data_IF_555363421012
#
_entry.id   IF_555363421012
#
_cell.length_a   1.000
_cell.length_b   1.000
_cell.length_c   1.000
_cell.angle_alpha   90.00
_cell.angle_beta   90.00
_cell.angle_gamma   90.00
#
_symmetry.space_group_name_H-M   'P 1'
#
loop_
_entity.id
_entity.type
_entity.pdbx_description
1 polymer ?
#
# COMPACT_ATOMS: atom_id res chain seq x y z
N UNK A 1 28.64 -10.61 5.54
CA UNK A 1 27.48 -9.50 6.53
C UNK A 1 26.33 -10.32 5.57
N UNK A 2 25.52 -11.23 5.79
CA UNK A 2 24.26 -11.45 5.23
C UNK A 2 23.23 -10.86 5.65
N UNK A 3 22.44 -10.86 4.79
CA UNK A 3 20.89 -10.29 4.44
C UNK A 3 20.19 -10.34 5.95
N UNK A 4 20.34 -11.76 6.57
CA UNK A 4 19.16 -11.46 8.07
C UNK A 4 20.29 -10.82 8.88
N UNK A 5 21.38 -10.47 8.89
CA UNK A 5 21.85 -9.73 10.26
C UNK A 5 21.46 -8.28 9.64
N UNK A 6 21.44 -7.74 8.48
CA UNK A 6 21.14 -6.31 8.27
C UNK A 6 19.21 -6.11 8.39
N UNK A 7 18.78 -7.07 7.54
CA UNK A 7 17.16 -7.12 7.91
C UNK A 7 16.81 -7.03 9.17
N UNK A 8 17.79 -8.03 10.64
CA UNK A 8 17.27 -7.46 11.99
C UNK A 8 17.49 -6.28 12.78
N UNK A 9 18.72 -5.64 11.76
CA UNK A 9 19.16 -4.42 12.10
C UNK A 9 18.12 -3.47 11.75
N UNK A 10 17.87 -3.81 10.83
CA UNK A 10 16.42 -2.94 9.91
C UNK A 10 15.34 -2.43 10.97
N UNK A 11 14.85 -4.08 11.27
CA UNK A 11 13.79 -3.91 12.19
C UNK A 11 14.01 -3.84 13.69
N UNK A 12 15.02 -4.16 14.25
CA UNK A 12 15.02 -3.54 15.53
C UNK A 12 15.47 -1.55 15.41
N UNK A 13 15.58 -1.03 14.35
CA UNK A 13 16.10 0.21 14.65
C UNK A 13 14.93 0.62 14.23
N UNK A 14 13.48 0.07 12.90
CA UNK A 14 12.31 0.90 12.54
C UNK A 14 11.15 0.49 13.75
N UNK A 15 11.16 -0.66 14.88
CA UNK A 15 11.03 -0.67 15.81
C UNK A 15 10.75 0.10 16.94
N UNK A 16 11.73 1.13 16.53
CA UNK A 16 12.18 2.53 17.20
C UNK A 16 11.73 3.75 17.44
N UNK A 17 12.21 3.60 15.83
CA UNK A 17 12.16 5.03 15.40
C UNK A 17 11.01 5.60 14.23
N UNK A 18 10.94 4.28 13.70
CA UNK A 18 9.50 4.32 12.64
C UNK A 18 8.69 3.21 12.66
N UNK A 19 7.40 2.90 13.37
CA UNK A 19 6.79 1.79 13.31
C UNK A 19 6.03 1.90 12.41
N UNK A 20 5.96 2.55 11.43
CA UNK A 20 5.15 2.88 10.53
C UNK A 20 5.71 2.68 9.23
N UNK A 21 7.18 3.02 9.42
CA UNK A 21 8.09 2.24 8.19
C UNK A 21 8.25 0.73 8.21
N UNK A 22 8.26 0.50 9.00
CA UNK A 22 8.52 -1.12 9.57
C UNK A 22 7.33 -2.02 9.25
N UNK A 23 6.14 -1.15 9.39
CA UNK A 23 4.47 -1.82 8.90
C UNK A 23 4.46 -1.88 7.56
N UNK A 24 5.24 -0.98 6.54
CA UNK A 24 5.34 -0.76 4.81
C UNK A 24 6.30 -1.72 4.72
N UNK A 25 7.00 -2.11 5.25
CA UNK A 25 8.38 -3.12 4.63
C UNK A 25 8.29 -4.80 4.43
N UNK A 26 8.52 -5.04 3.42
CA UNK A 26 8.52 -6.71 3.43
C UNK A 26 9.84 -7.11 3.12
N UNK A 27 10.00 -8.20 3.92
CA UNK A 27 11.57 -9.12 3.58
C UNK A 27 11.06 -10.11 2.36
N UNK A 28 11.59 -9.79 1.04
CA UNK A 28 11.22 -11.35 0.30
C UNK A 28 13.05 -11.91 0.18
N UNK A 29 12.57 -13.57 1.10
CA UNK A 29 13.90 -13.85 1.17
C UNK A 29 13.07 -15.55 0.42
N UNK A 30 13.87 -16.45 -0.46
CA UNK A 30 13.82 -17.76 -0.71
C UNK A 30 14.29 -18.35 0.27
N UNK A 31 13.87 -19.11 1.34
CA UNK A 31 14.35 -20.04 1.88
C UNK A 31 15.04 -21.45 1.25
N UNK A 32 16.41 -21.43 1.41
CA UNK A 32 17.37 -22.60 0.74
C UNK A 32 17.05 -23.54 1.67
N UNK A 33 16.51 -24.67 0.95
CA UNK A 33 16.22 -25.95 1.93
C UNK A 33 17.95 -26.66 2.43
N UNK A 34 18.86 -26.21 2.01
CA UNK A 34 20.43 -26.61 2.37
C UNK A 34 20.65 -26.03 3.43
N UNK A 35 22.08 -26.50 4.31
CA UNK A 35 22.52 -25.97 5.39
C UNK A 35 23.03 -24.83 5.48
N UNK A 36 23.94 -24.44 3.90
CA UNK A 36 24.59 -23.29 3.51
C UNK A 36 23.62 -22.79 2.82
N UNK A 37 23.92 -21.42 3.01
CA UNK A 37 23.31 -20.38 1.69
C UNK A 37 24.63 -20.31 0.47
N UNK A 38 24.04 -20.13 -0.69
CA UNK A 38 25.33 -20.55 -2.04
C UNK A 38 25.92 -19.07 -1.88
N UNK A 39 27.31 -18.82 -1.78
CA UNK A 39 28.26 -18.45 -2.23
C UNK A 39 27.96 -17.03 -2.92
N UNK A 40 28.06 -15.77 -3.83
CA UNK A 40 27.57 -14.59 -4.17
C UNK A 40 28.46 -14.70 -4.92
N UNK A 41 29.35 -15.19 -5.60
CA UNK A 41 30.24 -15.62 -7.08
C UNK A 41 30.39 -16.99 -7.40
N UNK A 42 29.58 -17.82 -6.73
CA UNK A 42 29.14 -18.80 -6.76
C UNK A 42 27.97 -19.72 -8.28
N UNK A 43 28.79 -19.57 -9.40
CA UNK A 43 28.29 -19.53 -10.44
C UNK A 43 27.72 -21.31 -10.67
N UNK A 44 28.48 -21.99 -10.24
CA UNK A 44 27.74 -23.59 -9.75
C UNK A 44 26.54 -24.05 -9.38
N UNK A 45 26.34 -22.72 -8.21
CA UNK A 45 24.74 -22.83 -7.73
C UNK A 45 23.92 -22.36 -8.16
N UNK A 46 24.21 -21.64 -9.75
CA UNK A 46 22.48 -20.80 -10.12
C UNK A 46 21.82 -21.32 -10.51
N UNK A 47 21.89 -23.15 -11.07
CA UNK A 47 20.97 -23.56 -11.40
C UNK A 47 20.15 -23.88 -10.53
N UNK A 48 20.55 -24.50 -9.30
CA UNK A 48 20.09 -24.43 -7.96
C UNK A 48 19.14 -23.41 -7.27
N UNK A 49 19.52 -22.04 -7.11
CA UNK A 49 18.78 -21.06 -6.99
C UNK A 49 17.69 -20.57 -7.74
N UNK A 50 17.90 -21.02 -8.85
CA UNK A 50 16.77 -20.33 -9.85
C UNK A 50 15.54 -21.64 -9.72
N UNK A 51 15.96 -23.02 -9.31
CA UNK A 51 14.95 -24.06 -9.03
C UNK A 51 14.12 -23.72 -7.60
N UNK A 52 15.19 -23.31 -6.72
CA UNK A 52 14.69 -22.39 -5.51
C UNK A 52 13.73 -21.86 -5.44
N UNK A 53 13.98 -20.95 -6.28
CA UNK A 53 13.21 -19.43 -6.21
C UNK A 53 12.25 -19.99 -6.88
N UNK A 54 11.95 -20.91 -8.07
CA UNK A 54 10.88 -21.21 -8.85
C UNK A 54 9.97 -22.30 -7.57
N UNK A 55 10.68 -22.60 -6.69
CA UNK A 55 9.77 -23.83 -5.73
C UNK A 55 8.97 -22.85 -4.52
N UNK A 56 9.60 -21.45 -4.42
CA UNK A 56 9.72 -20.69 -3.18
C UNK A 56 8.27 -20.41 -2.83
N UNK A 57 7.28 -20.82 -2.22
CA UNK A 57 5.93 -20.31 -1.64
C UNK A 57 6.36 -18.79 -0.59
N UNK A 58 6.24 -18.33 -1.38
CA UNK A 58 6.55 -16.85 -0.52
C UNK A 58 5.31 -15.96 0.11
N UNK A 59 4.63 -16.90 1.68
CA UNK A 59 3.29 -16.63 2.01
C UNK A 59 3.17 -15.19 2.58
N UNK A 60 2.18 -14.46 2.16
CA UNK A 60 1.99 -13.73 2.67
C UNK A 60 1.70 -13.27 4.34
N UNK A 61 2.32 -12.86 5.01
CA UNK A 61 1.95 -12.73 6.73
C UNK A 61 1.59 -11.39 7.19
N UNK A 62 0.52 -10.52 7.51
CA UNK A 62 0.42 -9.33 7.43
C UNK A 62 0.89 -9.10 8.71
N UNK A 63 1.36 -7.56 8.95
CA UNK A 63 1.80 -6.87 10.19
C UNK A 63 0.16 -6.92 11.30
N UNK A 64 0.55 -7.29 12.30
CA UNK A 64 -0.31 -7.00 13.30
C UNK A 64 -0.67 -5.52 13.99
N UNK A 65 -0.96 -4.91 12.62
CA UNK A 65 -1.26 -3.18 12.94
C UNK A 65 -2.25 -2.85 12.08
N UNK A 66 -2.94 -1.23 12.51
CA UNK A 66 -3.90 -0.59 12.09
C UNK A 66 -3.40 -0.24 10.98
N UNK A 67 -2.43 -0.15 10.15
CA UNK A 67 -1.86 0.04 9.22
C UNK A 67 -1.81 -0.80 7.92
N UNK A 68 -1.70 -2.21 8.55
CA UNK A 68 -1.65 -3.29 7.08
C UNK A 68 -2.52 -2.83 6.02
N UNK A 69 -2.34 -3.29 4.88
CA UNK A 69 -2.39 -3.18 3.84
C UNK A 69 -4.07 -4.00 3.84
N UNK A 70 -5.12 -3.72 4.03
CA UNK A 70 -6.43 -4.56 3.52
C UNK A 70 -6.44 -5.84 2.72
N UNK A 71 -6.50 -6.31 3.00
CA UNK A 71 -6.41 -8.17 2.22
C UNK A 71 -8.00 -8.74 2.40
N UNK A 72 -8.88 -7.86 2.19
CA UNK A 72 -10.34 -8.09 2.07
C UNK A 72 -10.58 -8.44 0.90
N UNK A 73 -10.95 -10.15 0.78
CA UNK A 73 -11.03 -11.18 -0.28
C UNK A 73 -12.50 -11.12 0.20
N UNK A 74 -13.52 -11.11 -0.97
CA UNK A 74 -14.72 -11.22 -1.25
C UNK A 74 -14.76 -12.66 -1.12
N UNK A 75 -15.30 -13.09 0.36
CA UNK A 75 -15.20 -14.42 0.61
C UNK A 75 -14.55 -15.44 1.68
N UNK A 76 -13.67 -14.52 2.72
CA UNK A 76 -13.40 -15.00 3.32
C UNK A 76 -11.85 -15.44 3.91
N UNK A 77 -11.21 -16.10 2.76
CA UNK A 77 -10.06 -17.04 2.68
C UNK A 77 -8.75 -15.87 2.02
N UNK A 78 -7.60 -15.97 2.56
CA UNK A 78 -6.64 -15.40 2.30
C UNK A 78 -6.07 -15.87 1.11
N UNK A 79 -5.59 -15.74 0.01
CA UNK A 79 -4.48 -16.41 -1.07
C UNK A 79 -3.32 -15.89 -0.55
N UNK A 80 -2.63 -16.07 0.62
CA UNK A 80 -1.32 -16.37 0.43
C UNK A 80 0.03 -15.94 -0.23
N UNK A 81 -0.43 -15.46 -1.66
CA UNK A 81 1.26 -14.98 -2.46
C UNK A 81 1.36 -13.65 -2.04
N UNK A 82 2.21 -13.45 -1.64
CA UNK A 82 2.76 -11.95 -1.46
C UNK A 82 2.92 -11.58 -2.36
N UNK A 83 3.33 -12.23 -3.52
CA UNK A 83 3.67 -11.39 -4.82
C UNK A 83 2.56 -10.29 -5.25
N UNK A 84 1.18 -11.09 -5.28
CA UNK A 84 0.11 -10.25 -5.37
C UNK A 84 -0.29 -9.05 -4.72
N UNK A 85 0.29 -9.70 -3.49
CA UNK A 85 0.15 -7.97 -2.49
C UNK A 85 0.95 -7.40 -2.81
N UNK A 86 2.19 -7.55 -3.10
CA UNK A 86 3.57 -6.18 -3.63
C UNK A 86 3.14 -5.92 -4.91
N UNK A 87 2.61 -6.72 -5.83
CA UNK A 87 2.46 -5.86 -7.24
C UNK A 87 0.82 -4.62 -6.84
N UNK A 88 -0.10 -5.27 -6.06
CA UNK A 88 -1.24 -4.25 -5.65
C UNK A 88 -0.85 -3.23 -4.73
N UNK A 89 0.11 -3.02 -3.80
CA UNK A 89 0.54 -2.10 -3.13
C UNK A 89 1.57 -1.25 -4.05
N UNK A 90 2.54 -1.95 -4.96
CA UNK A 90 2.74 -0.73 -5.74
C UNK A 90 2.36 0.10 -6.93
N UNK A 91 1.14 -0.73 -7.47
CA UNK A 91 0.06 0.06 -8.27
C UNK A 91 -0.13 0.69 -7.36
N UNK A 92 -0.56 0.57 -6.24
CA UNK A 92 -1.77 1.43 -5.39
C UNK A 92 -0.97 2.86 -5.07
N UNK A 93 0.68 2.42 -4.76
CA UNK A 93 1.35 3.91 -4.64
C UNK A 93 1.44 4.87 -5.93
N UNK A 94 0.72 4.31 -7.28
CA UNK A 94 1.02 5.32 -7.76
C UNK A 94 -0.36 6.54 -7.50
N UNK A 95 -1.49 6.04 -6.34
CA UNK A 95 -2.12 7.02 -6.10
C UNK A 95 -1.52 7.53 -4.85
N UNK A 96 -2.20 9.48 -5.08
CA UNK A 96 -2.14 9.81 -3.96
C UNK A 96 -3.01 10.78 -3.53
N UNK A 97 -3.69 11.27 -2.38
CA UNK A 97 -4.29 12.55 -2.10
C UNK A 97 -4.14 13.38 -2.04
N UNK A 98 -4.59 14.36 -2.45
CA UNK A 98 -4.41 16.18 -2.98
C UNK A 98 -5.86 16.72 -1.85
N UNK A 99 -5.19 16.95 -0.71
CA UNK A 99 -6.37 17.98 -0.05
C UNK A 99 -6.20 19.03 -0.68
N UNK A 100 -7.72 19.59 -0.57
CA UNK A 100 -8.37 21.00 -0.96
C UNK A 100 -9.16 21.97 -0.06
N UNK A 101 -9.80 20.85 0.98
CA UNK A 101 -10.27 21.71 2.14
C UNK A 101 -10.14 20.64 3.68
N UNK A 102 -9.84 21.27 5.05
CA UNK A 102 -10.78 20.66 6.21
C UNK A 102 -11.39 21.61 6.49
N UNK A 103 -12.50 20.64 7.26
CA UNK A 103 -13.44 22.12 7.72
C UNK A 103 -13.85 21.74 8.76
N UNK A 104 -13.88 22.75 10.20
CA UNK A 104 -14.12 21.68 11.76
C UNK A 104 -15.33 22.69 11.86
N UNK A 105 -16.35 21.54 12.15
CA UNK A 105 -18.17 21.88 12.68
C UNK A 105 -18.32 20.78 13.54
N UNK A 106 -18.23 21.94 14.91
CA UNK A 106 -17.83 21.40 16.27
C UNK A 106 -17.33 20.40 16.92
N UNK A 107 -17.72 19.41 16.90
CA UNK A 107 -17.45 18.10 17.15
C UNK A 107 -16.14 17.27 15.70
N UNK A 108 -16.86 17.54 14.64
CA UNK A 108 -17.16 16.70 13.03
C UNK A 108 -16.06 17.62 12.48
N UNK A 109 -14.69 17.07 11.64
CA UNK A 109 -13.86 17.56 10.51
C UNK A 109 -14.61 16.64 9.44
N UNK A 110 -14.24 17.52 8.33
CA UNK A 110 -14.95 17.40 7.43
C UNK A 110 -13.44 17.54 5.99
N UNK A 111 -12.94 16.53 5.91
CA UNK A 111 -12.07 16.67 4.63
C UNK A 111 -12.56 16.44 3.32
N UNK A 112 -12.09 16.96 2.30
CA UNK A 112 -12.50 17.29 0.93
C UNK A 112 -11.18 17.40 -0.15
N UNK A 113 -10.84 16.44 -0.72
CA UNK A 113 -9.43 16.81 -1.78
C UNK A 113 -9.95 15.56 -2.72
N UNK A 114 -9.07 15.73 -3.29
CA UNK A 114 -8.83 14.76 -4.88
C UNK A 114 -8.23 13.47 -4.88
N UNK A 115 -8.38 12.24 -5.21
CA UNK A 115 -7.31 10.84 -5.14
C UNK A 115 -6.88 11.46 -6.86
N UNK A 116 -5.06 11.57 -7.07
CA UNK A 116 -4.62 11.85 -8.10
C UNK A 116 -3.86 10.40 -8.49
N UNK A 117 -3.32 10.57 -9.33
CA UNK A 117 -1.99 9.97 -10.12
C UNK A 117 -0.97 10.19 -10.64
N UNK A 118 0.42 9.75 -9.92
CA UNK A 118 1.37 9.97 -10.28
C UNK A 118 1.98 10.28 -11.39
N UNK A 119 1.27 8.95 -12.32
CA UNK A 119 1.83 8.68 -13.99
C UNK A 119 1.15 10.04 -14.63
N UNK A 120 1.98 10.26 -16.00
CA UNK A 120 1.04 11.52 -16.70
C UNK A 120 -0.09 10.75 -18.11
N UNK A 121 -0.98 11.33 -18.19
CA UNK A 121 -2.43 10.59 -18.92
C UNK A 121 -1.97 10.18 -20.66
N UNK A 122 -0.59 11.11 -20.45
CA UNK A 122 0.56 11.03 -22.67
C UNK A 122 1.26 9.03 -22.13
N UNK A 123 1.42 8.34 -21.02
CA UNK A 123 1.81 7.69 -20.75
C UNK A 123 0.86 6.12 -21.17
N UNK A 124 1.65 5.07 -21.58
CA UNK A 124 0.64 3.56 -21.91
C UNK A 124 0.45 3.29 -20.44
N UNK A 125 1.71 2.75 -19.22
CA UNK A 125 1.88 2.97 -18.00
C UNK A 125 0.41 3.62 -17.57
N UNK A 126 -0.26 4.71 -17.72
CA UNK A 126 -1.11 5.62 -17.11
C UNK A 126 -2.47 4.62 -17.38
N UNK A 127 -2.77 4.74 -19.06
CA UNK A 127 -3.86 4.16 -19.45
C UNK A 127 -4.23 2.64 -18.83
N UNK A 128 -3.02 1.81 -18.88
CA UNK A 128 -3.20 0.30 -18.42
C UNK A 128 -3.34 0.39 -16.70
N UNK A 129 -2.89 1.37 -15.88
CA UNK A 129 -3.40 1.51 -14.50
C UNK A 129 -4.60 1.98 -14.44
N UNK A 130 -5.10 2.52 -15.28
CA UNK A 130 -6.65 3.70 -14.84
C UNK A 130 -7.46 2.56 -15.61
N UNK A 131 -7.31 1.83 -16.62
CA UNK A 131 -8.24 0.65 -17.00
C UNK A 131 -8.45 -0.76 -16.07
N UNK A 132 -6.68 -1.03 -15.45
CA UNK A 132 -7.02 -1.94 -14.56
C UNK A 132 -8.04 -1.24 -12.85
N UNK A 133 -8.09 0.20 -12.31
CA UNK A 133 -8.91 0.09 -11.37
C UNK A 133 -9.93 0.47 -11.24
N UNK A 134 -10.84 -0.60 -10.93
CA UNK A 134 -12.10 -0.23 -10.54
C UNK A 134 -12.71 0.53 -9.48
N UNK A 135 -12.61 1.00 -8.45
CA UNK A 135 -13.03 1.74 -7.30
C UNK A 135 -11.84 2.10 -6.84
N UNK A 136 -11.95 3.54 -6.44
CA UNK A 136 -12.27 3.78 -4.42
C UNK A 136 -12.91 3.58 -3.38
N UNK A 137 -12.43 3.47 -2.60
CA UNK A 137 -13.09 3.00 -0.82
C UNK A 137 -12.21 4.44 0.14
N UNK A 138 -12.91 5.05 0.63
CA UNK A 138 -12.96 5.70 1.78
C UNK A 138 -13.54 4.63 3.20
N UNK A 139 -12.51 4.60 4.11
CA UNK A 139 -12.71 3.56 5.52
C UNK A 139 -13.29 2.41 5.03
N UNK A 140 -13.47 2.30 3.60
CA UNK A 140 -14.64 0.47 3.18
C UNK A 140 -15.83 0.91 2.41
N UNK A 141 -15.90 2.43 2.48
CA UNK A 141 -17.04 2.37 1.57
C UNK A 141 -16.69 3.19 0.01
N UNK A 142 -17.07 2.93 -0.85
CA UNK A 142 -16.93 3.10 -2.27
C UNK A 142 -17.40 4.73 -2.53
N UNK A 143 -16.30 5.46 -2.70
CA UNK A 143 -16.22 6.62 -2.59
C UNK A 143 -16.71 7.24 -3.81
N UNK A 144 -16.86 6.58 -5.09
CA UNK A 144 -17.33 6.74 -6.42
C UNK A 144 -17.01 5.78 -7.90
N UNK A 145 -18.10 5.75 -8.51
CA UNK A 145 -17.71 5.15 -9.99
C UNK A 145 -16.58 6.09 -10.50
N UNK A 146 -16.15 5.61 -11.30
CA UNK A 146 -14.78 6.07 -12.20
C UNK A 146 -15.46 5.96 -13.55
N UNK A 147 -15.05 7.70 -13.62
CA UNK A 147 -15.38 8.48 -15.22
C UNK A 147 -13.76 8.69 -15.66
N UNK A 148 -12.62 8.04 -16.52
CA UNK A 148 -11.62 7.99 -16.32
C UNK A 148 -11.49 8.77 -17.85
N UNK A 149 -10.88 10.11 -18.02
CA UNK A 149 -10.31 10.68 -19.15
C UNK A 149 -9.06 10.76 -19.72
N UNK A 150 -9.00 9.69 -20.65
CA UNK A 150 -7.73 9.38 -20.97
C UNK A 150 -6.76 10.19 -21.56
N UNK A 151 -7.09 11.81 -21.68
CA UNK A 151 -6.48 12.75 -22.03
C UNK A 151 -6.10 13.98 -20.79
N UNK A 152 -6.95 13.77 -19.50
CA UNK A 152 -7.06 14.25 -18.65
C UNK A 152 -5.95 13.34 -17.10
N UNK A 153 -5.25 14.36 -16.63
CA UNK A 153 -5.15 13.96 -15.27
C UNK A 153 -6.22 13.39 -14.42
N UNK A 154 -5.70 12.23 -13.54
CA UNK A 154 -6.99 11.88 -12.87
C UNK A 154 -7.26 12.65 -11.96
N UNK A 155 -8.51 13.01 -11.69
CA UNK A 155 -8.87 13.85 -10.46
C UNK A 155 -10.13 13.06 -9.75
N UNK A 156 -10.40 12.06 -8.83
CA UNK A 156 -11.50 11.59 -8.37
C UNK A 156 -11.76 12.45 -7.09
N UNK A 157 -12.94 13.48 -7.27
CA UNK A 157 -13.15 14.13 -5.52
C UNK A 157 -13.72 12.78 -4.59
N UNK A 158 -13.38 13.38 -3.81
CA UNK A 158 -13.47 12.27 -2.35
C UNK A 158 -13.36 13.36 -1.19
N UNK A 159 -14.20 12.95 -0.40
CA UNK A 159 -14.79 13.61 1.09
C UNK A 159 -15.39 12.59 1.62
N UNK A 160 -14.37 12.90 2.74
CA UNK A 160 -14.45 12.17 3.88
C UNK A 160 -14.80 12.74 5.69
N UNK A 161 -15.53 12.48 6.39
CA UNK A 161 -15.83 13.24 7.95
C UNK A 161 -15.38 11.91 8.84
N UNK A 162 -14.88 12.42 9.90
CA UNK A 162 -15.09 12.22 11.04
C UNK A 162 -14.59 12.76 12.65
N UNK A 163 -15.41 12.27 13.55
CA UNK A 163 -15.15 12.81 14.88
C UNK A 163 -14.18 12.99 15.42
N UNK A 164 -14.08 14.46 16.53
CA UNK A 164 -13.11 14.54 17.01
C UNK A 164 -12.43 13.14 18.48
N UNK A 165 -13.58 12.86 18.70
CA UNK A 165 -13.11 11.75 19.50
C UNK A 165 -12.51 10.29 18.67
N UNK A 166 -12.62 10.39 17.37
CA UNK A 166 -12.05 9.57 17.17
C UNK A 166 -10.35 10.01 16.44
N UNK A 167 -9.74 11.13 16.61
CA UNK A 167 -8.89 11.51 15.54
C UNK A 167 -7.31 10.47 15.92
N UNK A 168 -7.50 9.76 16.33
CA UNK A 168 -6.79 8.76 16.32
C UNK A 168 -6.84 7.33 15.58
N UNK A 169 -8.09 7.70 14.84
CA UNK A 169 -8.67 6.23 14.31
C UNK A 169 -7.54 6.99 12.83
N UNK A 170 -7.36 5.60 12.18
CA UNK A 170 -6.78 5.07 11.00
C UNK A 170 -7.88 5.45 9.74
N UNK A 171 -7.75 6.53 9.23
CA UNK A 171 -8.49 6.64 7.95
C UNK A 171 -7.31 6.33 6.61
N UNK A 172 -8.30 5.28 5.85
CA UNK A 172 -8.14 4.56 4.79
C UNK A 172 -8.68 5.01 3.80
N UNK A 173 -7.72 5.51 2.43
CA UNK A 173 -8.11 5.86 1.04
C UNK A 173 -7.05 4.44 0.40
N UNK A 174 -8.04 3.55 -0.24
CA UNK A 174 -8.08 2.45 -0.89
C UNK A 174 -8.72 2.12 -2.03
N UNK A 175 -7.80 1.67 -2.57
CA UNK A 175 -7.91 1.06 -4.54
C UNK A 175 -7.98 -0.13 -4.71
N UNK A 176 -9.10 -0.64 -5.32
CA UNK A 176 -9.55 -1.70 -6.01
C UNK A 176 -8.95 -2.02 -7.67
N UNK A 177 -8.08 -3.10 -7.70
CA UNK A 177 -8.11 -3.20 -8.89
C UNK A 177 -8.87 -4.78 -9.93
N UNK A 178 -9.69 -4.63 -11.12
CA UNK A 178 -10.15 -5.39 -11.77
C UNK A 178 -9.53 -6.91 -11.27
N UNK A 179 -8.30 -6.93 -11.73
CA UNK A 179 -7.61 -8.22 -11.87
C UNK A 179 -6.95 -9.21 -10.55
N UNK A 180 -7.49 -8.13 -9.35
CA UNK A 180 -6.70 -8.93 -8.20
C UNK A 180 -7.80 -8.76 -7.12
N UNK A 181 -7.33 -9.57 -6.35
CA UNK A 181 -8.33 -10.28 -4.77
C UNK A 181 -8.49 -8.86 -4.08
N UNK A 182 -7.23 -8.40 -3.59
CA UNK A 182 -7.15 -7.43 -2.39
C UNK A 182 -7.61 -6.04 -3.13
N UNK A 183 -7.67 -5.23 -1.79
CA UNK A 183 -7.73 -4.12 -1.63
C UNK A 183 -5.74 -3.31 -1.40
N UNK A 184 -5.47 -2.32 -2.14
CA UNK A 184 -4.16 -1.46 -1.58
C UNK A 184 -4.26 0.02 -1.25
N UNK A 185 -3.92 -0.03 -0.42
CA UNK A 185 -3.76 1.34 -0.03
C UNK A 185 -2.69 2.62 -0.10
N UNK A 186 -3.57 3.51 -1.38
CA UNK A 186 -2.64 4.67 -1.70
C UNK A 186 -1.47 4.87 -1.07
N UNK A 187 -0.76 5.85 -1.84
CA UNK A 187 0.43 6.42 -0.66
C UNK A 187 0.27 8.07 -0.24
N UNK A 188 0.53 7.82 1.21
CA UNK A 188 0.26 8.98 1.91
C UNK A 188 -0.56 8.39 3.20
N UNK A 189 -1.27 7.20 2.76
CA UNK A 189 -2.22 6.75 3.66
C UNK A 189 -1.96 5.36 4.22
N UNK A 190 -2.38 4.56 5.49
CA UNK A 190 -3.24 5.56 5.98
C UNK A 190 -2.84 6.57 7.04
N UNK A 191 -3.78 7.39 7.56
CA UNK A 191 -3.54 8.94 8.59
C UNK A 191 -4.17 8.90 9.33
N UNK A 192 -4.34 9.81 10.34
CA UNK A 192 -5.00 10.08 11.72
C UNK A 192 -5.52 11.17 10.87
N UNK A 193 -6.92 11.85 11.61
CA UNK A 193 -7.13 13.48 11.35
C UNK A 193 -6.36 13.71 12.10
N UNK A 194 -5.44 13.63 13.12
CA UNK A 194 -4.45 14.56 13.48
C UNK A 194 -3.93 14.65 12.85
N UNK A 195 -3.01 13.83 12.27
CA UNK A 195 -1.76 13.87 11.55
C UNK A 195 -2.29 14.73 10.15
N UNK A 196 -3.24 14.45 9.84
CA UNK A 196 -4.18 15.32 8.83
C UNK A 196 -3.99 17.15 8.63
N UNK A 197 -4.57 17.62 9.76
CA UNK A 197 -4.60 18.24 10.45
C UNK A 197 -3.40 19.09 10.49
N UNK A 198 -2.50 18.28 11.19
CA UNK A 198 -0.80 18.92 10.77
C UNK A 198 -0.47 19.31 9.82
N UNK A 199 -0.58 18.31 8.96
CA UNK A 199 0.19 18.87 7.25
C UNK A 199 -0.55 20.12 6.72
N UNK A 200 -1.75 19.88 7.44
CA UNK A 200 -2.74 21.23 6.68
C UNK A 200 -1.87 22.52 7.12
N UNK A 201 -1.98 22.66 8.74
CA UNK A 201 -1.63 23.66 9.31
C UNK A 201 -0.45 24.42 8.86
N UNK A 202 0.88 23.61 8.03
CA UNK A 202 1.70 23.75 7.27
C UNK A 202 2.02 24.16 6.42
N UNK A 203 0.88 24.42 5.19
CA UNK A 203 1.06 24.51 4.15
C UNK A 203 0.59 25.86 3.65
#
# INVERSE_FOLDING_TARGET
MNGQSAWAKFTKNAEVGDPVLLSRSDRLTVAFKGTNEPELDSVKDIPNMEREAQNAELLYCPPNNQFRPIVRYQGGDVPVDLLEVLAVRLKASLYFFEMKSLIVQDDVSIVKGWICCRLRPSMESYTKLTHQTDHFSVNSQVSSTLCFDEDRRLMVEVSFQQQASDDIEPIRLDVKFHDHSCYGTISGFPLTLKMLKEYWDRR
#
